data_IF_674037522416
#
_entry.id   IF_674037522416
#
_cell.length_a   1.000
_cell.length_b   1.000
_cell.length_c   1.000
_cell.angle_alpha   90.00
_cell.angle_beta   90.00
_cell.angle_gamma   90.00
#
_symmetry.space_group_name_H-M   'P 1'
#
loop_
_entity.id
_entity.type
_entity.pdbx_description
1 polymer ?
#
# COMPACT_ATOMS: atom_id res chain seq x y z
N UNK A 1 7.24 17.39 -8.28
CA UNK A 1 6.65 16.18 -9.02
C UNK A 1 5.61 15.39 -9.24
N UNK A 2 4.98 15.11 -9.87
CA UNK A 2 3.97 14.63 -10.21
C UNK A 2 3.81 12.73 -9.22
N UNK A 3 2.82 12.42 -8.49
CA UNK A 3 3.06 11.58 -7.65
C UNK A 3 3.32 10.18 -8.78
N UNK A 4 2.81 10.01 -10.39
CA UNK A 4 2.80 8.56 -10.71
C UNK A 4 4.25 8.93 -11.50
N UNK A 5 4.90 10.32 -11.28
CA UNK A 5 6.51 9.76 -11.34
C UNK A 5 7.52 9.22 -10.53
N UNK A 6 6.90 9.60 -9.23
CA UNK A 6 7.09 9.47 -7.87
C UNK A 6 6.97 7.67 -7.95
N UNK A 7 6.08 7.16 -8.30
CA UNK A 7 5.29 5.96 -8.21
C UNK A 7 6.83 5.31 -8.93
N UNK A 8 7.20 5.49 -10.20
CA UNK A 8 8.02 4.45 -11.64
C UNK A 8 9.40 4.85 -10.43
N UNK A 9 9.54 6.19 -10.46
CA UNK A 9 11.06 6.16 -9.54
C UNK A 9 10.90 5.42 -8.33
N UNK A 10 9.63 4.57 -7.56
CA UNK A 10 10.08 3.93 -6.19
C UNK A 10 10.61 2.39 -6.68
N UNK A 11 9.96 2.05 -8.10
CA UNK A 11 10.95 0.73 -8.33
C UNK A 11 12.12 0.98 -8.44
N UNK A 12 12.98 1.66 -8.57
CA UNK A 12 14.41 1.66 -8.95
C UNK A 12 14.97 2.40 -7.50
N UNK A 13 14.43 2.73 -6.70
CA UNK A 13 14.93 3.55 -5.68
C UNK A 13 13.90 4.14 -4.45
N UNK A 14 13.36 3.54 -3.94
CA UNK A 14 12.37 3.60 -3.09
C UNK A 14 12.92 4.40 -1.80
N UNK A 15 13.64 4.21 -1.26
CA UNK A 15 14.61 5.32 -0.41
C UNK A 15 15.02 6.76 -0.42
N UNK A 16 15.21 6.55 -2.18
CA UNK A 16 15.08 8.21 -2.59
C UNK A 16 14.27 8.83 -3.01
N UNK A 17 13.36 8.18 -3.08
CA UNK A 17 11.74 8.64 -3.67
C UNK A 17 11.06 9.23 -1.21
N UNK A 18 11.49 8.44 -0.55
CA UNK A 18 11.47 8.48 0.44
C UNK A 18 12.10 10.17 1.20
N UNK A 19 13.37 10.10 0.80
CA UNK A 19 14.09 11.38 1.26
C UNK A 19 13.45 12.75 0.99
N UNK A 20 13.13 12.79 -0.78
CA UNK A 20 12.58 13.66 -1.26
C UNK A 20 10.84 13.72 -0.82
N UNK A 21 10.28 12.73 -0.11
CA UNK A 21 8.78 13.00 0.60
C UNK A 21 8.75 13.75 2.03
N UNK A 22 9.91 13.24 2.34
CA UNK A 22 10.40 13.69 4.16
C UNK A 22 10.75 15.13 3.92
N UNK A 23 12.04 15.49 2.82
CA UNK A 23 12.11 16.72 2.70
C UNK A 23 11.02 17.63 2.16
N UNK A 24 9.82 17.30 2.07
CA UNK A 24 8.69 18.05 1.28
C UNK A 24 7.45 18.98 2.72
N UNK A 25 8.46 18.52 3.88
CA UNK A 25 8.02 18.58 5.08
C UNK A 25 6.84 18.12 6.02
N UNK A 26 6.96 18.09 7.14
CA UNK A 26 5.71 17.00 8.28
C UNK A 26 4.45 17.45 7.67
N UNK A 27 3.57 16.73 7.08
CA UNK A 27 2.13 17.22 6.92
C UNK A 27 1.50 15.75 7.15
N UNK A 28 0.70 15.18 8.15
CA UNK A 28 0.05 14.62 8.35
C UNK A 28 -1.26 14.46 7.51
N UNK A 29 -2.10 15.39 6.97
CA UNK A 29 -3.07 15.57 6.27
C UNK A 29 -2.32 14.68 4.89
N UNK A 30 -1.37 14.84 4.22
CA UNK A 30 -1.00 14.33 2.88
C UNK A 30 -0.79 13.10 3.14
N UNK A 31 -0.06 12.56 4.47
CA UNK A 31 0.13 11.03 4.50
C UNK A 31 -1.30 9.92 4.85
N UNK A 32 -2.33 10.96 5.20
CA UNK A 32 -3.40 10.42 4.99
C UNK A 32 -3.80 10.38 3.65
N UNK A 33 -3.90 11.81 3.00
CA UNK A 33 -4.37 11.58 1.47
C UNK A 33 -3.81 10.00 0.82
N UNK A 34 -2.26 10.00 1.49
CA UNK A 34 -1.94 8.97 -0.12
C UNK A 34 -2.28 7.27 1.29
N UNK A 35 -2.57 7.50 1.94
CA UNK A 35 -2.96 5.82 2.40
C UNK A 35 -4.67 5.90 2.03
N UNK A 36 -5.47 6.54 1.95
CA UNK A 36 -6.90 6.89 1.45
C UNK A 36 -6.60 6.44 0.02
N UNK A 37 -5.73 7.26 -1.01
CA UNK A 37 -5.50 6.73 -2.54
C UNK A 37 -5.12 5.49 -2.64
N UNK A 38 -4.37 5.19 -1.93
CA UNK A 38 -3.83 3.35 -1.60
C UNK A 38 -4.70 2.69 -1.36
N UNK A 39 -5.73 3.11 -0.50
CA UNK A 39 -6.82 1.88 -0.13
C UNK A 39 -7.75 2.26 -0.87
N UNK A 40 -8.00 3.18 -1.70
CA UNK A 40 -9.37 3.06 -2.87
C UNK A 40 -9.00 2.42 -3.70
N UNK A 41 -7.30 2.49 -4.23
CA UNK A 41 -6.74 1.99 -5.71
C UNK A 41 -6.84 0.18 -5.22
N UNK A 42 -6.85 0.01 -3.86
CA UNK A 42 -6.87 -1.37 -3.52
C UNK A 42 -8.58 -2.08 -3.36
N UNK A 43 -9.87 -1.27 -3.19
CA UNK A 43 -10.63 -1.39 -3.19
C UNK A 43 -11.10 -1.58 -4.62
N UNK A 44 -10.81 -0.76 -5.36
CA UNK A 44 -11.33 -0.62 -7.01
C UNK A 44 -10.63 -2.23 -7.35
N UNK A 45 -9.06 -2.67 -7.18
CA UNK A 45 -8.93 -3.80 -7.29
C UNK A 45 -9.72 -5.04 -6.81
N UNK A 46 -10.64 -5.07 -6.14
CA UNK A 46 -11.53 -5.52 -5.35
C UNK A 46 -12.64 -6.12 -6.15
N UNK A 47 -13.26 -5.02 -7.37
CA UNK A 47 -14.34 -5.36 -7.91
C UNK A 47 -14.42 -6.47 -8.78
N UNK A 48 -13.43 -6.75 -9.62
CA UNK A 48 -13.15 -7.52 -10.45
C UNK A 48 -13.69 -8.90 -9.89
N UNK A 49 -12.70 -9.52 -8.68
CA UNK A 49 -12.81 -10.80 -8.63
C UNK A 49 -14.13 -10.84 -7.41
N UNK A 50 -15.01 -10.06 -6.80
CA UNK A 50 -16.11 -9.82 -6.18
C UNK A 50 -17.16 -10.21 -7.53
N UNK A 51 -17.52 -9.18 -8.28
CA UNK A 51 -18.09 -9.55 -9.34
C UNK A 51 -18.38 -10.71 -9.74
N UNK A 52 -16.97 -11.36 -10.51
CA UNK A 52 -17.39 -12.79 -10.90
C UNK A 52 -17.35 -13.68 -9.86
N UNK A 53 -17.63 -13.56 -8.57
CA UNK A 53 -17.78 -14.45 -7.32
C UNK A 53 -19.36 -14.03 -7.00
N UNK A 54 -19.91 -13.05 -7.17
CA UNK A 54 -21.53 -12.75 -6.93
C UNK A 54 -22.06 -13.14 -8.52
N UNK A 55 -21.30 -13.75 -9.46
CA UNK A 55 -21.85 -14.37 -10.85
C UNK A 55 -21.72 -15.62 -10.83
N UNK A 56 -20.83 -16.13 -10.27
CA UNK A 56 -21.02 -17.72 -9.91
C UNK A 56 -21.45 -18.22 -8.76
N UNK A 57 -21.45 -17.32 -7.35
CA UNK A 57 -22.40 -17.67 -6.34
C UNK A 57 -23.79 -17.61 -6.27
N UNK A 58 -24.32 -16.77 -7.11
CA UNK A 58 -25.34 -16.52 -7.31
C UNK A 58 -26.22 -15.42 -6.11
N UNK A 59 -24.68 -14.95 -5.44
CA UNK A 59 -24.87 -13.60 -4.41
C UNK A 59 -25.22 -12.20 -5.27
N UNK A 60 -25.63 -11.33 -4.49
CA UNK A 60 -25.65 -10.35 -4.27
C UNK A 60 -24.34 -9.18 -4.74
N UNK A 61 -23.60 -8.52 -5.23
CA UNK A 61 -23.10 -7.72 -5.84
C UNK A 61 -22.42 -6.85 -4.76
N UNK A 62 -23.93 -6.04 -4.44
CA UNK A 62 -23.93 -4.55 -3.38
C UNK A 62 -23.75 -4.51 -1.89
N UNK A 63 -24.03 -6.01 -1.56
CA UNK A 63 -23.47 -6.41 -0.09
C UNK A 63 -21.73 -6.39 -0.18
N UNK A 64 -21.64 -7.26 -1.16
CA UNK A 64 -19.80 -7.59 -1.24
C UNK A 64 -19.15 -6.44 -1.34
N UNK A 65 -19.68 -5.29 -2.23
CA UNK A 65 -18.54 -4.20 -2.48
C UNK A 65 -18.75 -3.33 -0.92
N UNK A 66 -20.31 -3.44 -0.61
CA UNK A 66 -20.17 -2.48 1.14
C UNK A 66 -19.31 -3.61 1.93
N UNK A 67 -19.42 -4.66 2.13
CA UNK A 67 -17.74 -5.23 2.99
C UNK A 67 -17.14 -4.92 2.41
N UNK A 68 -16.05 -5.12 1.43
CA UNK A 68 -14.96 -4.53 1.05
C UNK A 68 -14.70 -3.39 0.65
N UNK A 69 -15.70 -2.28 0.75
CA UNK A 69 -15.33 -0.63 1.54
C UNK A 69 -15.58 -0.37 3.13
N UNK A 70 -16.19 -0.83 3.52
CA UNK A 70 -15.80 -1.37 4.77
C UNK A 70 -14.34 -1.33 5.63
N UNK A 71 -13.99 -2.48 5.36
CA UNK A 71 -12.84 -2.97 4.90
C UNK A 71 -11.48 -2.37 4.76
N UNK A 72 -11.83 -1.55 3.53
CA UNK A 72 -10.67 -0.62 3.08
C UNK A 72 -11.17 0.74 3.37
N UNK A 73 -11.57 1.29 3.66
CA UNK A 73 -11.59 2.22 3.11
C UNK A 73 -11.98 2.66 5.03
N UNK A 74 -12.81 2.10 5.96
CA UNK A 74 -12.83 2.10 7.25
C UNK A 74 -11.83 1.82 8.26
N UNK A 75 -11.64 0.09 7.94
CA UNK A 75 -10.77 -0.97 9.35
C UNK A 75 -9.60 -0.58 8.81
N UNK A 76 -8.99 -0.46 7.10
CA UNK A 76 -7.46 -1.05 7.17
C UNK A 76 -6.73 0.35 7.24
N UNK A 77 -7.41 1.62 7.49
CA UNK A 77 -6.37 3.02 7.30
C UNK A 77 -5.75 2.58 8.83
N UNK A 78 -7.00 2.34 10.38
CA UNK A 78 -6.60 1.71 11.46
C UNK A 78 -5.40 0.85 11.27
N UNK A 79 -5.72 -0.06 10.76
CA UNK A 79 -4.88 -1.37 10.93
C UNK A 79 -3.54 -0.67 10.68
N UNK A 80 -3.23 0.29 9.47
CA UNK A 80 -1.97 0.67 8.51
C UNK A 80 -1.37 1.80 9.35
N UNK A 81 -1.97 2.40 10.73
CA UNK A 81 -1.73 3.24 11.57
C UNK A 81 -1.02 2.39 12.65
N UNK A 82 -1.82 1.28 13.31
CA UNK A 82 -0.78 0.56 14.48
C UNK A 82 0.02 -0.18 13.67
N UNK A 83 0.29 -1.06 12.16
CA UNK A 83 1.27 -1.46 11.66
C UNK A 83 2.56 -0.15 11.37
N UNK A 84 2.25 0.77 11.14
CA UNK A 84 3.04 1.88 11.13
C UNK A 84 3.91 2.50 12.67
N UNK A 85 3.42 2.46 13.34
CA UNK A 85 3.29 2.11 15.00
C UNK A 85 4.55 1.06 15.34
N UNK A 86 3.91 0.28 15.16
CA UNK A 86 4.34 -1.00 15.06
C UNK A 86 6.06 -1.14 14.78
N UNK A 87 6.35 -0.90 14.02
CA UNK A 87 7.42 -1.11 12.42
C UNK A 87 7.99 0.22 13.03
N UNK A 88 7.59 0.84 13.53
CA UNK A 88 8.50 2.39 14.29
C UNK A 88 9.55 1.98 15.73
N UNK A 89 8.42 1.44 16.41
CA UNK A 89 8.70 0.50 17.47
C UNK A 89 10.05 -0.59 17.41
N UNK A 90 9.72 -1.39 16.21
CA UNK A 90 10.35 -2.67 16.14
C UNK A 90 11.86 -1.91 15.61
N UNK A 91 11.77 -0.95 14.89
CA UNK A 91 13.21 0.27 14.65
C UNK A 91 13.70 0.50 15.22
N UNK A 92 13.04 1.41 16.12
CA UNK A 92 13.92 1.68 17.36
C UNK A 92 14.64 0.99 18.37
N UNK A 93 13.90 -0.53 18.89
CA UNK A 93 14.63 -1.57 19.20
C UNK A 93 16.14 -1.99 18.30
N UNK A 94 15.97 -1.87 16.93
CA UNK A 94 16.96 -2.14 16.72
C UNK A 94 17.83 -0.99 16.19
N UNK A 95 17.96 0.09 16.68
CA UNK A 95 18.99 1.38 16.92
C UNK A 95 18.01 2.55 15.76
N UNK A 96 16.96 2.44 15.43
CA UNK A 96 16.66 3.68 14.40
C UNK A 96 16.20 4.39 14.97
N UNK A 97 16.64 5.63 14.41
CA UNK A 97 16.87 7.11 14.84
C UNK A 97 15.72 7.84 13.93
N UNK A 98 14.81 7.14 13.31
CA UNK A 98 13.92 8.02 12.39
C UNK A 98 12.27 8.54 13.56
N UNK A 99 11.42 9.31 12.75
CA UNK A 99 9.95 9.36 13.27
C UNK A 99 8.93 9.00 13.35
N UNK A 100 8.20 8.37 14.05
CA UNK A 100 6.52 7.94 13.81
C UNK A 100 6.10 8.52 12.67
N UNK A 101 6.23 9.25 12.05
CA UNK A 101 5.71 10.23 11.11
C UNK A 101 6.50 9.74 10.13
N UNK A 102 7.84 9.48 9.87
CA UNK A 102 8.26 8.97 8.61
C UNK A 102 8.26 7.46 8.70
N UNK A 103 7.87 6.54 9.51
CA UNK A 103 7.43 4.91 9.25
C UNK A 103 5.91 5.36 8.76
N UNK A 104 5.10 5.62 9.52
CA UNK A 104 3.69 6.08 8.63
C UNK A 104 4.42 6.40 7.15
N UNK A 105 4.72 7.23 6.99
CA UNK A 105 4.69 7.86 5.54
C UNK A 105 5.19 6.78 4.34
N UNK A 106 6.46 5.77 4.68
CA UNK A 106 7.06 5.05 4.27
C UNK A 106 5.85 3.70 4.26
N UNK A 107 5.00 3.08 4.84
CA UNK A 107 4.47 2.35 4.70
C UNK A 107 3.24 2.66 3.56
N UNK A 108 2.29 3.94 4.09
CA UNK A 108 1.48 4.22 3.11
C UNK A 108 1.56 4.79 1.71
N UNK A 109 3.20 4.99 1.73
CA UNK A 109 3.81 5.40 0.69
C UNK A 109 4.38 3.88 -0.26
N UNK A 110 4.45 2.78 0.33
CA UNK A 110 4.37 1.41 -0.17
C UNK A 110 3.34 0.81 -0.46
N UNK A 111 2.17 1.63 0.00
CA UNK A 111 0.61 0.70 -0.18
C UNK A 111 0.20 1.41 -1.87
N UNK A 112 0.61 2.81 -1.81
CA UNK A 112 -0.11 3.23 -2.99
C UNK A 112 1.52 3.31 -4.00
N UNK A 113 2.37 2.95 -4.28
CA UNK A 113 3.70 2.71 -4.61
C UNK A 113 3.45 1.26 -5.64
N UNK A 114 2.81 0.55 -4.93
CA UNK A 114 2.41 -0.99 -5.31
C UNK A 114 0.80 -0.72 -5.94
N UNK A 115 0.32 0.00 -5.82
CA UNK A 115 -1.20 -0.09 -6.16
C UNK A 115 -0.65 -0.60 -8.07
N UNK A 116 -0.26 -0.47 -8.71
CA UNK A 116 -0.16 -0.61 -10.40
C UNK A 116 -0.32 -2.13 -10.16
N UNK A 117 0.34 -2.85 -9.31
CA UNK A 117 0.59 -4.81 -9.45
C UNK A 117 -0.64 -5.11 -8.70
N UNK A 118 -1.22 -4.24 -7.79
CA UNK A 118 -2.44 -4.81 -6.87
C UNK A 118 -3.58 -4.71 -7.96
N UNK A 119 -3.85 -3.60 -8.73
CA UNK A 119 -4.81 -3.37 -10.21
C UNK A 119 -4.95 -4.63 -10.59
N UNK A 120 -3.32 -4.87 -11.30
CA UNK A 120 -3.25 -6.07 -12.14
C UNK A 120 -3.65 -7.36 -11.94
N UNK A 121 -3.19 -7.22 -10.33
CA UNK A 121 -3.92 -8.59 -9.59
C UNK A 121 -5.36 -8.99 -10.11
N UNK A 122 -6.12 -8.00 -9.20
CA UNK A 122 -6.97 -7.59 -9.34
C UNK A 122 -8.33 -8.13 -10.20
N UNK A 123 -7.44 -7.42 -11.74
CA UNK A 123 -8.11 -7.91 -12.82
C UNK A 123 -7.48 -9.40 -13.47
N UNK A 124 -6.59 -9.79 -13.23
CA UNK A 124 -6.54 -10.97 -13.35
C UNK A 124 -7.31 -12.16 -12.45
N UNK A 125 -7.52 -11.61 -11.09
CA UNK A 125 -8.07 -12.60 -10.36
C UNK A 125 -9.42 -12.85 -10.47
N UNK A 126 -10.21 -11.36 -11.29
CA UNK A 126 -11.56 -11.48 -12.01
C UNK A 126 -11.83 -11.69 -13.18
N UNK A 127 -10.85 -11.85 -13.78
CA UNK A 127 -11.04 -12.35 -15.55
C UNK A 127 -10.58 -14.19 -15.50
N UNK A 128 -9.56 -14.66 -15.09
CA UNK A 128 -9.20 -15.96 -14.77
C UNK A 128 -9.55 -16.80 -13.80
N UNK A 129 -10.05 -16.07 -12.96
CA UNK A 129 -10.57 -16.79 -10.92
C UNK A 129 -9.01 -17.61 -10.87
N UNK A 130 -9.05 -18.15 -9.78
CA UNK A 130 -8.05 -18.59 -8.95
C UNK A 130 -7.30 -19.96 -9.68
N UNK A 131 -5.96 -19.60 -9.61
CA UNK A 131 -5.10 -19.86 -10.59
C UNK A 131 -3.49 -19.30 -10.22
N UNK A 132 -2.48 -20.21 -11.25
CA UNK A 132 -1.13 -20.28 -10.95
C UNK A 132 -0.75 -18.13 -11.13
N UNK A 133 -1.71 -17.58 -12.19
CA UNK A 133 -1.24 -16.17 -12.68
C UNK A 133 -1.35 -15.04 -12.00
N UNK A 134 -2.70 -15.33 -11.36
CA UNK A 134 -2.96 -14.23 -10.09
C UNK A 134 -2.31 -14.63 -9.00
N UNK A 135 -1.95 -15.91 -8.25
CA UNK A 135 -1.12 -16.40 -7.24
C UNK A 135 0.04 -15.58 -7.79
N UNK A 136 0.87 -15.88 -9.10
CA UNK A 136 2.07 -14.84 -9.15
C UNK A 136 2.21 -13.76 -8.95
N UNK A 137 1.40 -12.91 -9.64
CA UNK A 137 1.28 -11.81 -9.38
C UNK A 137 1.10 -11.35 -7.97
N UNK A 138 -0.12 -11.31 -7.20
CA UNK A 138 -0.04 -11.46 -5.52
C UNK A 138 1.30 -11.71 -4.88
N UNK A 139 1.67 -12.86 -5.17
CA UNK A 139 3.01 -12.82 -4.73
C UNK A 139 4.37 -12.01 -5.06
N UNK A 140 4.54 -11.75 -6.59
CA UNK A 140 5.16 -10.22 -7.14
C UNK A 140 4.89 -8.87 -6.14
N UNK A 141 3.47 -8.57 -5.70
CA UNK A 141 2.81 -7.74 -5.66
C UNK A 141 3.74 -7.72 -4.10
N UNK A 142 3.32 -8.53 -3.02
CA UNK A 142 3.66 -8.28 -1.83
C UNK A 142 5.07 -8.50 -1.97
N UNK A 143 5.90 -8.55 -2.68
CA UNK A 143 7.32 -8.73 -2.65
C UNK A 143 8.18 -7.14 -3.07
N UNK A 144 7.34 -6.80 -3.63
CA UNK A 144 7.68 -5.30 -4.68
C UNK A 144 7.05 -4.17 -2.83
N UNK A 145 6.37 -5.00 -2.60
CA UNK A 145 5.43 -4.26 -1.01
C UNK A 145 6.47 -3.96 -0.54
N UNK A 146 6.87 -5.09 0.28
CA UNK A 146 7.86 -5.50 0.99
C UNK A 146 9.08 -4.48 0.82
N UNK A 147 9.95 -4.31 -0.26
CA UNK A 147 10.99 -3.67 -0.87
C UNK A 147 10.72 -2.26 -0.87
N UNK A 148 9.40 -1.90 -1.49
CA UNK A 148 9.14 -0.30 -1.04
C UNK A 148 8.72 0.21 0.21
N UNK A 149 8.77 -0.72 1.15
CA UNK A 149 8.20 -0.94 2.38
C UNK A 149 9.49 -0.93 3.34
N UNK A 150 10.55 -1.42 3.12
CA UNK A 150 11.67 -1.96 4.16
C UNK A 150 12.59 -0.81 3.63
N UNK A 151 12.98 -0.03 2.07
CA UNK A 151 13.38 0.52 1.33
C UNK A 151 13.23 2.11 1.85
N UNK A 152 11.89 2.25 1.78
CA UNK A 152 11.54 3.64 2.65
C UNK A 152 11.40 3.35 3.84
N UNK A 153 11.59 2.55 4.65
CA UNK A 153 11.97 2.55 6.18
C UNK A 153 12.92 2.95 6.75
N UNK A 154 14.11 2.54 6.09
CA UNK A 154 15.18 2.32 6.04
C UNK A 154 15.66 3.92 5.67
N UNK A 155 15.16 4.55 5.02
CA UNK A 155 15.43 5.73 4.61
C UNK A 155 15.07 6.66 5.39
N UNK A 156 13.96 6.45 6.18
CA UNK A 156 13.34 7.30 7.00
C UNK A 156 13.63 6.87 8.31
N UNK A 157 14.91 6.27 8.70
CA UNK A 157 14.93 5.65 9.90
C UNK A 157 16.77 6.46 10.20
N UNK A 158 17.36 6.76 8.64
CA UNK A 158 18.69 7.46 8.65
C UNK A 158 18.55 8.69 9.37
N UNK A 159 19.76 9.42 10.11
CA UNK A 159 19.97 10.43 10.45
C UNK A 159 20.43 11.16 9.44
N UNK A 160 19.73 12.54 9.74
CA UNK A 160 19.65 13.78 8.99
C UNK A 160 21.22 14.41 9.23
N UNK A 161 22.21 14.04 8.06
CA UNK A 161 23.31 14.74 8.24
C UNK A 161 23.37 15.87 7.61
#
# INVERSE_FOLDING_TARGET
MAITQDIVATYRGPGAVMCRLLARGQREDRALAILMAGCLLVFVSQWPPLARQAHFDGQELNPLLGGALLAWVMIAPLIFYGLAALSHLLARALGGQGSFFGARLALFWALLAASPLILLNGLLAGFIGAGPGPKAVEFISLLVFLWFWIGGLRAAERPET
#
